data_IF_216734771227
#
_entry.id   IF_216734771227
#
_cell.length_a   1.000
_cell.length_b   1.000
_cell.length_c   1.000
_cell.angle_alpha   90.00
_cell.angle_beta   90.00
_cell.angle_gamma   90.00
#
_symmetry.space_group_name_H-M   'P 1'
#
loop_
_entity.id
_entity.type
_entity.pdbx_description
1 polymer ?
#
# COMPACT_ATOMS: atom_id res chain seq x y z
N UNK A 1 -41.55 39.93 17.91
CA UNK A 1 -40.04 39.60 17.19
C UNK A 1 -38.63 40.71 16.99
N UNK A 2 -38.20 40.42 18.07
CA UNK A 2 -37.17 41.11 18.16
C UNK A 2 -35.78 40.05 18.22
N UNK A 3 -35.34 39.82 17.34
CA UNK A 3 -33.80 39.42 17.15
C UNK A 3 -32.86 40.13 17.67
N UNK A 4 -32.69 40.07 18.98
CA UNK A 4 -31.48 40.13 20.20
C UNK A 4 -30.37 39.36 19.28
N UNK A 5 -29.52 41.12 18.58
CA UNK A 5 -28.56 40.42 17.88
C UNK A 5 -27.36 40.01 19.15
N UNK A 6 -26.98 38.95 19.31
CA UNK A 6 -25.90 38.85 20.71
C UNK A 6 -24.66 38.93 20.03
N UNK A 7 -23.97 40.14 20.37
CA UNK A 7 -22.86 40.44 19.89
C UNK A 7 -22.14 39.77 20.66
N UNK A 8 -21.58 38.79 20.37
CA UNK A 8 -20.83 37.62 20.73
C UNK A 8 -19.89 38.21 21.60
N UNK A 9 -19.64 38.54 22.91
CA UNK A 9 -18.46 39.43 23.26
C UNK A 9 -17.43 38.20 24.23
N UNK A 10 -16.25 38.05 23.80
CA UNK A 10 -15.60 37.04 24.65
C UNK A 10 -14.67 37.82 25.82
N UNK A 11 -15.03 37.93 27.03
CA UNK A 11 -14.13 38.48 27.80
C UNK A 11 -13.01 37.46 28.26
N UNK A 12 -11.60 38.32 27.79
CA UNK A 12 -10.13 37.65 28.42
C UNK A 12 -10.31 37.49 30.06
N UNK A 13 -9.18 36.60 30.10
CA UNK A 13 -8.89 36.06 31.34
C UNK A 13 -8.49 37.01 32.77
N UNK A 14 -7.97 37.94 31.95
CA UNK A 14 -6.76 38.81 32.73
C UNK A 14 -7.92 40.45 33.64
N UNK A 15 -6.98 40.58 34.19
CA UNK A 15 -7.64 41.58 35.56
C UNK A 15 -6.70 42.96 34.96
N UNK A 16 -7.55 43.68 33.86
CA UNK A 16 -7.04 44.91 33.63
C UNK A 16 -8.01 45.39 32.89
N UNK A 17 -7.70 47.04 32.20
CA UNK A 17 -8.80 47.75 31.69
C UNK A 17 -8.87 47.23 30.00
N UNK A 18 -8.49 45.81 29.71
CA UNK A 18 -8.89 45.13 28.42
C UNK A 18 -10.05 44.04 29.11
N UNK A 19 -11.51 45.13 29.61
CA UNK A 19 -12.72 43.86 29.38
C UNK A 19 -13.21 42.71 28.43
N UNK A 20 -12.83 43.10 27.63
CA UNK A 20 -13.18 42.68 26.01
C UNK A 20 -12.74 42.82 24.81
N UNK A 21 -12.17 41.54 23.77
CA UNK A 21 -11.70 41.41 22.78
C UNK A 21 -12.91 41.79 21.45
N UNK A 22 -13.08 42.93 20.64
CA UNK A 22 -14.49 42.93 19.69
C UNK A 22 -13.57 42.07 18.68
N UNK A 23 -14.25 41.64 17.45
CA UNK A 23 -14.09 41.50 16.25
C UNK A 23 -13.59 42.54 15.35
N UNK A 24 -12.92 42.33 14.68
CA UNK A 24 -12.39 43.36 13.64
C UNK A 24 -13.00 42.72 12.57
N UNK A 25 -13.70 44.37 11.73
CA UNK A 25 -14.48 44.37 10.67
C UNK A 25 -13.52 45.09 9.57
N UNK A 26 -14.52 45.72 8.77
CA UNK A 26 -13.93 46.41 7.54
C UNK A 26 -12.82 47.39 8.45
N UNK A 27 -12.17 47.80 6.92
CA UNK A 27 -10.56 49.02 7.17
C UNK A 27 -11.08 49.91 6.32
N UNK A 28 -11.44 50.93 6.53
CA UNK A 28 -11.93 51.94 5.39
C UNK A 28 -10.42 53.27 5.00
N UNK A 29 -9.79 52.78 3.98
CA UNK A 29 -9.14 53.83 3.79
C UNK A 29 -9.21 55.04 2.70
N UNK A 30 -8.92 56.16 3.60
CA UNK A 30 -8.81 57.52 2.65
C UNK A 30 -7.79 58.52 2.48
N UNK A 31 -8.24 59.21 2.03
CA UNK A 31 -6.98 60.27 1.88
C UNK A 31 -7.05 61.20 2.18
N UNK A 32 -8.28 61.83 2.22
CA UNK A 32 -8.34 63.34 3.30
C UNK A 32 -9.57 63.17 3.77
N UNK A 33 -9.74 63.87 4.91
CA UNK A 33 -10.89 63.35 6.23
C UNK A 33 -12.08 64.50 5.80
N UNK A 34 -13.12 63.92 4.89
CA UNK A 34 -14.19 64.89 5.30
C UNK A 34 -15.58 64.91 6.32
N UNK A 35 -14.95 64.23 7.51
CA UNK A 35 -15.82 63.88 8.47
C UNK A 35 -16.00 62.34 8.23
N UNK A 36 -15.31 61.27 7.46
CA UNK A 36 -15.07 60.25 7.56
C UNK A 36 -14.85 59.04 9.31
N UNK A 37 -13.45 59.81 9.40
CA UNK A 37 -13.08 59.27 11.23
C UNK A 37 -14.88 59.60 11.75
N UNK A 38 -15.38 60.64 12.18
CA UNK A 38 -16.35 60.79 12.98
C UNK A 38 -17.47 59.91 13.02
N UNK A 39 -17.79 59.70 11.49
CA UNK A 39 -18.91 58.42 10.99
C UNK A 39 -18.42 57.52 11.50
N UNK A 40 -17.46 56.63 11.09
CA UNK A 40 -17.33 55.57 11.27
C UNK A 40 -16.93 55.25 13.03
N UNK A 41 -16.27 56.35 13.36
CA UNK A 41 -15.44 55.72 15.28
C UNK A 41 -16.59 54.90 15.65
N UNK A 42 -18.11 55.28 15.71
CA UNK A 42 -18.81 54.72 16.86
C UNK A 42 -19.35 53.27 16.12
N UNK A 43 -18.92 52.62 15.00
CA UNK A 43 -19.23 51.58 14.57
C UNK A 43 -18.37 50.36 15.38
N UNK A 44 -19.01 49.58 16.09
CA UNK A 44 -18.31 48.92 16.82
C UNK A 44 -17.27 47.88 15.74
N UNK A 45 -15.54 47.44 15.65
CA UNK A 45 -15.24 46.78 14.59
C UNK A 45 -14.75 47.36 13.48
N UNK A 46 -14.89 48.78 13.34
CA UNK A 46 -14.76 49.33 12.04
C UNK A 46 -13.47 50.06 12.61
N UNK A 47 -12.38 50.25 11.29
CA UNK A 47 -11.57 50.86 11.38
C UNK A 47 -11.35 51.69 10.16
N UNK A 48 -10.75 53.02 10.40
CA UNK A 48 -10.34 54.16 9.67
C UNK A 48 -9.11 54.52 9.69
N UNK A 49 -8.27 54.47 8.47
CA UNK A 49 -6.59 54.84 7.93
C UNK A 49 -6.64 55.81 7.31
N UNK A 50 -5.89 56.38 7.20
CA UNK A 50 -5.26 57.48 6.15
C UNK A 50 -3.78 56.79 5.30
N UNK A 51 -4.20 56.64 3.92
CA UNK A 51 -3.22 56.06 2.77
C UNK A 51 -1.91 56.48 3.36
N UNK A 52 -1.03 57.81 3.73
CA UNK A 52 0.11 57.95 3.43
C UNK A 52 0.67 57.06 4.64
N UNK A 53 -0.17 57.28 5.99
CA UNK A 53 0.12 56.04 6.97
C UNK A 53 -0.50 55.13 7.10
N UNK A 54 0.04 53.94 5.97
CA UNK A 54 -0.70 52.70 6.34
C UNK A 54 0.13 51.77 6.91
N UNK A 55 -0.89 51.69 8.47
CA UNK A 55 -0.67 50.56 9.47
C UNK A 55 -0.18 49.04 8.99
N UNK A 56 0.72 48.62 9.65
CA UNK A 56 0.69 46.81 9.20
C UNK A 56 -0.55 46.80 10.17
N UNK A 57 -0.30 47.05 11.36
CA UNK A 57 -1.31 46.42 12.58
C UNK A 57 -2.57 46.51 12.55
N UNK A 58 -3.06 47.31 11.56
CA UNK A 58 -4.25 47.72 11.61
C UNK A 58 -4.69 46.84 10.08
N UNK A 59 -4.21 46.97 8.85
CA UNK A 59 -3.83 46.13 8.10
C UNK A 59 -3.95 44.01 7.68
N UNK A 60 -2.85 43.60 9.11
CA UNK A 60 -2.52 42.62 8.96
C UNK A 60 -2.68 42.24 10.95
N UNK A 61 -4.24 42.65 11.61
CA UNK A 61 -4.12 42.32 12.88
C UNK A 61 -3.58 40.84 13.42
N UNK A 62 -2.48 40.44 14.74
CA UNK A 62 -1.47 39.57 15.10
C UNK A 62 -1.10 38.76 13.76
N UNK A 63 -0.56 39.68 12.96
CA UNK A 63 0.29 38.93 11.62
C UNK A 63 -0.64 38.06 10.89
N UNK A 64 -1.98 38.05 10.84
CA UNK A 64 -2.65 37.39 9.67
C UNK A 64 -3.15 38.59 8.31
N UNK A 65 -2.23 38.44 7.28
CA UNK A 65 -2.84 38.94 6.18
C UNK A 65 -4.21 38.73 5.38
N UNK A 66 -5.09 39.90 4.99
CA UNK A 66 -6.28 39.51 4.48
C UNK A 66 -7.87 39.92 5.16
N UNK A 67 -7.17 41.08 5.73
CA UNK A 67 -8.35 42.11 6.77
C UNK A 67 -8.96 42.56 4.79
N UNK A 68 -10.51 42.23 5.50
CA UNK A 68 -11.76 42.96 4.71
C UNK A 68 -11.51 44.69 4.63
N UNK A 69 -10.55 45.35 3.24
CA UNK A 69 -10.33 46.62 3.36
C UNK A 69 -11.47 47.22 2.17
N UNK A 70 -11.89 48.31 2.31
CA UNK A 70 -12.75 49.41 1.88
C UNK A 70 -11.81 50.45 1.20
N UNK A 71 -11.52 50.85 0.23
CA UNK A 71 -10.79 52.23 -0.75
C UNK A 71 -11.63 52.92 -0.83
N UNK A 72 -11.51 54.14 -0.96
CA UNK A 72 -12.20 55.39 -1.38
C UNK A 72 -11.28 55.62 -2.91
N UNK A 73 -11.98 56.31 -3.72
CA UNK A 73 -11.30 56.38 -4.75
C UNK A 73 -9.90 57.58 -5.45
N UNK A 74 -10.06 58.36 -4.29
CA UNK A 74 -8.59 58.95 -4.23
C UNK A 74 -7.58 58.32 -3.63
N UNK A 75 -7.84 57.58 -2.78
CA UNK A 75 -6.87 56.59 -1.56
C UNK A 75 -6.58 55.52 -2.49
N UNK A 76 -6.99 55.20 -3.67
CA UNK A 76 -6.70 54.26 -4.45
C UNK A 76 -5.64 54.63 -5.24
N UNK A 77 -6.02 55.91 -5.67
CA UNK A 77 -5.08 56.84 -6.76
C UNK A 77 -3.84 57.42 -6.23
N UNK A 78 -3.66 57.27 -4.99
CA UNK A 78 -2.96 58.09 -4.11
C UNK A 78 -1.68 56.68 -4.04
N UNK A 79 -1.88 55.34 -4.12
CA UNK A 79 -1.24 54.93 -3.74
C UNK A 79 0.02 54.69 -4.72
N UNK A 80 -0.15 54.68 -5.84
CA UNK A 80 0.68 54.75 -7.03
C UNK A 80 2.15 55.46 -6.65
N UNK A 81 1.52 56.68 -6.35
CA UNK A 81 2.70 57.75 -6.35
C UNK A 81 3.30 57.35 -4.86
N UNK A 82 2.88 57.01 -3.81
CA UNK A 82 3.41 56.71 -2.71
C UNK A 82 4.77 55.42 -2.60
N UNK A 83 3.87 53.89 -3.35
CA UNK A 83 4.65 52.67 -3.64
C UNK A 83 5.26 52.43 -4.94
N UNK A 84 4.76 53.50 -5.96
CA UNK A 84 5.21 52.63 -6.94
C UNK A 84 4.69 51.95 -8.00
N UNK A 85 5.52 50.96 -8.86
CA UNK A 85 5.16 50.23 -9.92
C UNK A 85 6.36 49.10 -9.98
N UNK A 86 6.72 48.24 -10.11
CA UNK A 86 8.28 47.01 -10.44
C UNK A 86 8.76 47.78 -11.27
N UNK A 87 7.90 48.93 -12.01
CA UNK A 87 9.18 49.42 -13.42
C UNK A 87 9.19 51.09 -13.10
N UNK A 88 8.30 51.24 -12.28
CA UNK A 88 8.33 53.37 -11.91
C UNK A 88 8.82 53.11 -10.22
N UNK A 89 9.96 53.68 -9.78
CA UNK A 89 10.17 53.91 -8.45
C UNK A 89 8.95 54.47 -8.00
N UNK A 90 8.95 54.90 -6.28
CA UNK A 90 8.15 55.44 -5.59
C UNK A 90 8.46 56.87 -5.75
N UNK A 91 7.47 57.87 -5.91
CA UNK A 91 7.72 59.62 -5.69
C UNK A 91 7.73 59.67 -4.41
N UNK A 92 7.15 59.34 -3.46
CA UNK A 92 7.31 59.87 -2.03
C UNK A 92 8.60 59.02 -1.04
N UNK A 93 8.31 57.94 -1.13
CA UNK A 93 9.20 57.18 -0.63
C UNK A 93 10.97 57.59 -1.31
N UNK A 94 11.79 57.95 -0.25
CA UNK A 94 12.99 57.89 -0.85
C UNK A 94 13.88 56.24 -0.96
N UNK A 95 14.49 56.14 -2.39
CA UNK A 95 14.97 55.11 -2.30
C UNK A 95 14.19 53.52 -2.27
N UNK A 96 13.04 53.73 -2.50
CA UNK A 96 12.34 52.26 -1.90
C UNK A 96 11.43 51.88 -3.32
N UNK A 97 11.89 50.69 -3.59
CA UNK A 97 11.29 49.69 -4.50
C UNK A 97 10.34 48.47 -4.40
N UNK A 98 9.68 48.29 -4.65
CA UNK A 98 8.63 46.92 -4.67
C UNK A 98 9.49 46.30 -4.75
N UNK A 99 9.43 44.95 -4.05
CA UNK A 99 10.36 43.75 -3.95
C UNK A 99 9.31 43.25 -4.72
N UNK A 100 10.48 42.45 -5.96
CA UNK A 100 10.20 41.58 -6.99
C UNK A 100 9.66 40.23 -6.49
N UNK A 101 9.02 39.53 -7.14
CA UNK A 101 8.59 38.08 -6.81
C UNK A 101 9.43 37.40 -6.78
N UNK A 102 10.12 36.41 -6.38
CA UNK A 102 10.94 35.47 -6.70
C UNK A 102 10.68 34.28 -7.65
N UNK A 103 9.58 33.82 -8.04
CA UNK A 103 8.62 33.56 -9.22
C UNK A 103 7.52 34.99 -10.25
N UNK A 104 7.87 34.59 -11.59
CA UNK A 104 6.89 35.47 -12.41
C UNK A 104 5.43 35.08 -12.30
N UNK A 105 4.88 33.91 -12.64
CA UNK A 105 4.00 33.02 -12.09
C UNK A 105 4.19 31.99 -10.86
N UNK A 106 2.81 32.61 -10.08
CA UNK A 106 2.95 31.49 -9.23
C UNK A 106 2.37 30.42 -8.72
N UNK A 107 1.32 30.15 -9.74
CA UNK A 107 0.66 28.56 -10.50
C UNK A 107 1.65 27.78 -10.59
N UNK A 108 2.26 26.80 -9.86
CA UNK A 108 3.11 26.11 -10.48
C UNK A 108 2.35 25.22 -11.11
N UNK A 109 1.03 24.73 -11.05
CA UNK A 109 0.03 23.49 -11.45
C UNK A 109 -0.37 23.91 -12.84
N UNK A 110 0.30 25.11 -13.26
CA UNK A 110 0.10 25.66 -14.91
C UNK A 110 1.46 25.22 -15.15
N UNK A 111 2.15 25.83 -14.71
CA UNK A 111 3.45 25.44 -15.54
C UNK A 111 4.47 23.79 -15.03
N UNK A 112 3.43 23.24 -14.76
CA UNK A 112 3.65 21.70 -14.79
C UNK A 112 3.20 21.21 -15.96
N UNK A 113 1.38 21.48 -15.55
CA UNK A 113 0.79 21.03 -17.06
C UNK A 113 1.02 21.88 -18.53
N UNK A 114 1.81 22.61 -18.23
CA UNK A 114 2.22 23.10 -19.58
C UNK A 114 2.53 21.74 -20.66
N UNK A 115 2.62 21.70 -21.94
CA UNK A 115 2.88 21.16 -23.13
C UNK A 115 4.32 21.17 -22.73
N UNK A 116 5.29 21.86 -23.00
CA UNK A 116 6.54 21.76 -22.68
C UNK A 116 6.84 21.46 -21.95
N UNK A 117 6.45 21.11 -20.48
CA UNK A 117 6.92 20.17 -19.55
C UNK A 117 6.33 19.20 -19.81
N UNK A 118 5.62 18.71 -20.04
CA UNK A 118 4.68 17.23 -20.31
C UNK A 118 5.62 16.56 -21.33
N UNK A 119 5.86 17.13 -22.20
CA UNK A 119 6.38 16.71 -23.39
C UNK A 119 7.92 15.82 -23.09
N UNK A 120 8.51 16.41 -22.01
CA UNK A 120 9.70 16.14 -21.85
C UNK A 120 9.45 15.47 -20.59
N UNK A 121 8.82 15.38 -19.55
CA UNK A 121 8.75 14.39 -18.98
C UNK A 121 7.99 12.89 -18.43
N UNK A 122 9.19 11.80 -18.36
CA UNK A 122 8.73 10.39 -18.13
C UNK A 122 7.33 10.07 -17.74
N UNK A 123 6.57 8.96 -18.35
CA UNK A 123 5.53 8.88 -17.67
C UNK A 123 6.03 8.30 -16.30
N UNK A 124 4.92 8.80 -15.39
CA UNK A 124 4.96 8.44 -13.88
C UNK A 124 4.99 7.05 -13.74
N UNK A 125 5.48 6.71 -12.88
CA UNK A 125 6.05 5.22 -11.93
C UNK A 125 4.67 5.14 -11.53
N UNK A 126 3.94 3.75 -11.55
CA UNK A 126 2.39 3.95 -10.95
C UNK A 126 3.00 2.02 -9.58
N UNK A 127 3.99 1.89 -10.39
CA UNK A 127 4.01 0.67 -9.37
C UNK A 127 4.58 0.75 -7.86
N UNK A 128 3.45 0.68 -6.94
CA UNK A 128 3.55 0.71 -5.76
C UNK A 128 3.47 -1.05 -5.46
N UNK A 129 5.37 -1.19 -4.89
CA UNK A 129 5.85 -2.38 -4.26
C UNK A 129 5.32 -2.69 -3.46
N UNK A 130 4.14 -3.40 -2.38
CA UNK A 130 3.77 -3.74 -1.46
C UNK A 130 4.46 -5.16 -0.99
N UNK A 131 5.01 -4.72 0.06
CA UNK A 131 5.47 -6.36 0.95
C UNK A 131 4.55 -7.40 1.47
N UNK A 132 4.89 -8.68 0.74
CA UNK A 132 3.87 -9.67 0.65
C UNK A 132 4.90 -10.85 1.67
N UNK A 133 3.23 -11.20 2.45
CA UNK A 133 4.19 -12.54 3.38
C UNK A 133 4.92 -13.27 2.47
N UNK A 134 5.98 -13.51 3.09
CA UNK A 134 6.43 -15.24 2.42
C UNK A 134 6.28 -16.24 3.07
N UNK A 135 5.38 -16.92 1.99
CA UNK A 135 4.87 -18.48 2.38
C UNK A 135 6.29 -19.49 2.16
N UNK A 136 5.78 -20.28 3.39
CA UNK A 136 6.81 -20.99 3.42
C UNK A 136 6.57 -22.28 2.21
N UNK A 137 7.36 -22.95 1.12
CA UNK A 137 7.13 -23.46 -0.14
C UNK A 137 7.10 -24.98 0.60
N UNK A 138 7.98 -25.66 1.82
CA UNK A 138 7.64 -27.09 2.42
C UNK A 138 6.08 -27.36 2.77
N UNK A 139 5.72 -26.39 2.94
CA UNK A 139 3.78 -26.53 3.79
C UNK A 139 3.27 -25.89 2.52
N UNK A 140 3.64 -24.77 2.02
CA UNK A 140 2.65 -24.21 1.12
C UNK A 140 3.09 -25.16 -0.57
N UNK A 141 1.58 -25.96 -1.15
CA UNK A 141 2.21 -26.79 -2.29
C UNK A 141 2.47 -25.26 -3.72
N UNK A 142 1.38 -24.00 -3.54
CA UNK A 142 1.48 -23.59 -4.67
C UNK A 142 2.70 -22.86 -4.87
N UNK A 143 3.72 -22.12 -3.23
CA UNK A 143 4.51 -21.83 -2.96
C UNK A 143 5.98 -22.33 -3.71
N UNK A 144 6.09 -23.90 -3.61
CA UNK A 144 6.40 -24.62 -4.12
C UNK A 144 6.60 -25.05 -5.10
N UNK A 145 5.43 -24.83 -5.72
CA UNK A 145 5.24 -25.20 -7.58
C UNK A 145 5.67 -23.72 -8.17
N UNK A 146 5.53 -22.83 -7.61
CA UNK A 146 6.32 -21.76 -8.08
C UNK A 146 7.95 -21.16 -8.22
N UNK A 147 8.07 -22.18 -6.86
CA UNK A 147 9.46 -22.39 -6.98
C UNK A 147 10.26 -23.52 -7.73
N UNK A 148 9.45 -24.90 -7.84
CA UNK A 148 9.90 -25.63 -8.21
C UNK A 148 8.78 -26.81 -8.76
N UNK A 149 8.66 -26.48 -10.35
CA UNK A 149 7.68 -27.56 -10.61
C UNK A 149 7.46 -28.80 -11.03
N UNK A 150 9.08 -29.44 -10.98
CA UNK A 150 8.91 -30.47 -11.20
C UNK A 150 8.21 -31.71 -9.57
N UNK A 151 8.34 -30.57 -8.23
CA UNK A 151 7.99 -30.91 -7.02
C UNK A 151 6.57 -32.21 -7.50
N UNK A 152 5.60 -31.24 -8.21
CA UNK A 152 4.42 -31.73 -8.84
C UNK A 152 4.56 -33.45 -9.49
N UNK A 153 5.51 -33.89 -9.69
CA UNK A 153 5.76 -34.80 -10.43
C UNK A 153 6.49 -35.87 -9.53
N UNK A 154 6.86 -35.23 -8.57
CA UNK A 154 8.08 -35.98 -7.85
C UNK A 154 7.19 -36.46 -6.63
N UNK A 155 5.95 -35.42 -5.72
CA UNK A 155 4.50 -35.74 -5.25
C UNK A 155 3.64 -36.84 -5.72
N UNK A 156 3.65 -36.64 -7.14
CA UNK A 156 2.71 -37.60 -7.52
C UNK A 156 3.56 -38.72 -7.71
N UNK A 157 4.59 -39.45 -8.04
CA UNK A 157 5.30 -40.46 -8.06
C UNK A 157 5.53 -41.25 -6.49
N UNK A 158 5.38 -40.27 -5.27
CA UNK A 158 5.46 -40.27 -4.05
C UNK A 158 4.17 -41.55 -3.66
N UNK A 159 3.08 -40.83 -3.94
CA UNK A 159 1.53 -41.13 -3.45
C UNK A 159 0.91 -42.06 -4.32
N UNK A 160 1.73 -42.54 -5.72
CA UNK A 160 1.16 -43.59 -6.20
C UNK A 160 2.48 -44.74 -5.72
N UNK A 161 3.45 -44.54 -4.75
CA UNK A 161 4.20 -45.63 -4.37
C UNK A 161 3.92 -46.23 -3.15
N UNK A 162 3.27 -45.04 -2.15
CA UNK A 162 2.96 -45.24 -1.18
C UNK A 162 1.47 -45.87 -1.09
N UNK A 163 0.72 -45.78 -2.13
CA UNK A 163 -0.67 -46.55 -2.70
C UNK A 163 0.11 -47.79 -2.88
N UNK A 164 0.74 -48.02 -3.42
CA UNK A 164 1.35 -49.83 -4.13
C UNK A 164 1.51 -50.08 -2.79
N UNK A 165 2.40 -49.59 -1.93
CA UNK A 165 3.42 -50.28 -0.36
C UNK A 165 1.94 -50.56 0.09
N UNK A 166 0.78 -49.86 0.14
CA UNK A 166 -0.50 -49.47 1.48
C UNK A 166 -1.68 -51.15 1.25
N UNK A 167 -1.25 -51.22 -0.02
CA UNK A 167 -2.23 -52.67 -1.21
C UNK A 167 -0.98 -53.73 -0.87
N UNK A 168 0.01 -53.58 -1.40
CA UNK A 168 1.40 -54.71 -0.94
C UNK A 168 0.85 -55.15 0.74
N UNK A 169 0.91 -54.08 1.88
CA UNK A 169 0.49 -54.44 3.46
C UNK A 169 -0.56 -55.45 3.49
N UNK A 170 -1.75 -54.81 3.11
CA UNK A 170 -2.98 -55.28 3.27
C UNK A 170 -3.14 -56.54 2.80
N UNK A 171 -2.50 -57.13 1.35
CA UNK A 171 -2.51 -58.19 1.19
C UNK A 171 -1.84 -59.38 1.80
N UNK A 172 -0.11 -58.91 2.18
CA UNK A 172 0.43 -59.49 3.52
C UNK A 172 -0.65 -60.15 4.66
N UNK A 173 -1.44 -59.17 4.81
CA UNK A 173 -2.20 -58.87 6.54
C UNK A 173 -3.19 -59.99 6.26
N UNK A 174 -3.80 -59.94 4.83
CA UNK A 174 -5.23 -60.27 4.41
C UNK A 174 -4.50 -62.08 4.17
N UNK A 175 -3.61 -62.47 3.89
CA UNK A 175 -2.64 -63.85 3.44
C UNK A 175 -2.66 -64.65 5.25
N UNK A 176 -2.06 -63.46 6.26
CA UNK A 176 -1.44 -63.86 7.25
C UNK A 176 -2.78 -64.50 8.05
N UNK A 177 -4.22 -63.54 7.82
CA UNK A 177 -5.46 -63.75 8.30
C UNK A 177 -6.04 -64.83 7.93
N UNK A 178 -5.40 -65.60 6.46
CA UNK A 178 -6.57 -66.47 6.27
C UNK A 178 -7.47 -66.92 5.04
N UNK A 179 -7.80 -64.65 4.97
CA UNK A 179 -8.47 -64.16 4.51
C UNK A 179 -8.70 -64.49 2.89
N UNK A 180 -9.13 -65.06 2.19
CA UNK A 180 -8.66 -64.97 0.21
C UNK A 180 -9.69 -63.57 -0.19
N UNK A 181 -9.08 -63.23 -1.02
CA UNK A 181 -9.46 -62.48 -2.07
C UNK A 181 -10.98 -62.89 -2.62
N UNK A 182 -11.94 -62.53 -2.73
CA UNK A 182 -13.17 -63.46 -3.32
C UNK A 182 -13.20 -63.17 -4.63
N UNK A 183 -13.05 -64.24 -5.82
CA UNK A 183 -12.97 -63.83 -6.81
C UNK A 183 -14.14 -63.48 -7.33
N UNK A 184 -15.22 -63.80 -7.02
CA UNK A 184 -17.01 -63.64 -7.70
C UNK A 184 -16.91 -62.18 -7.67
N UNK A 185 -16.58 -61.05 -6.75
CA UNK A 185 -16.54 -60.15 -6.44
C UNK A 185 -16.42 -58.83 -7.10
N UNK A 186 -15.07 -59.46 -8.09
CA UNK A 186 -14.63 -58.39 -9.08
C UNK A 186 -15.67 -58.25 -10.50
N UNK A 187 -15.23 -56.76 -10.46
CA UNK A 187 -15.99 -56.35 -11.59
C UNK A 187 -15.30 -56.79 -12.95
N UNK A 188 -16.24 -57.18 -13.92
CA UNK A 188 -15.81 -57.20 -15.79
C UNK A 188 -15.00 -57.27 -15.81
N UNK A 189 -14.35 -55.48 -15.70
CA UNK A 189 -13.30 -55.25 -16.41
C UNK A 189 -11.92 -55.82 -15.34
N UNK A 190 -12.26 -55.56 -14.47
CA UNK A 190 -11.30 -56.25 -13.19
C UNK A 190 -10.47 -57.72 -13.76
N UNK A 191 -12.12 -58.42 -14.48
CA UNK A 191 -11.71 -59.99 -14.63
C UNK A 191 -11.08 -60.01 -16.26
N UNK A 192 -11.47 -59.13 -16.84
CA UNK A 192 -10.44 -59.10 -18.18
C UNK A 192 -8.88 -58.69 -18.04
N UNK A 193 -9.13 -57.46 -17.17
CA UNK A 193 -7.16 -57.31 -16.90
C UNK A 193 -6.61 -58.14 -16.21
N UNK A 194 -7.36 -59.08 -15.38
CA UNK A 194 -6.29 -60.19 -14.93
C UNK A 194 -6.64 -61.16 -15.77
N UNK A 195 -6.77 -61.29 -16.51
CA UNK A 195 -7.27 -62.15 -17.84
C UNK A 195 -6.08 -62.21 -18.84
N UNK A 196 -6.11 -61.17 -19.07
CA UNK A 196 -5.29 -60.47 -20.02
C UNK A 196 -3.65 -60.51 -19.63
N UNK A 197 -3.36 -60.03 -18.39
CA UNK A 197 -2.44 -59.77 -17.56
C UNK A 197 -1.93 -61.47 -17.22
N UNK A 198 -2.44 -62.16 -17.40
CA UNK A 198 -1.89 -63.91 -16.96
C UNK A 198 -1.65 -64.24 -18.38
N UNK A 199 -2.40 -63.79 -19.59
CA UNK A 199 -2.32 -64.05 -21.20
C UNK A 199 -0.59 -63.48 -21.14
N UNK A 200 -0.57 -62.36 -20.72
CA UNK A 200 0.95 -61.38 -21.42
C UNK A 200 1.72 -62.14 -20.18
N UNK A 201 1.58 -62.37 -19.06
CA UNK A 201 2.66 -63.60 -17.92
C UNK A 201 2.80 -65.39 -18.75
N UNK A 202 1.91 -65.65 -19.24
CA UNK A 202 2.23 -67.00 -19.87
C UNK A 202 3.14 -66.70 -21.36
N UNK A 203 3.06 -65.72 -22.58
CA UNK A 203 3.31 -65.92 -23.49
C UNK A 203 5.06 -65.13 -23.08
N UNK A 204 5.08 -64.07 -21.66
CA UNK A 204 6.54 -63.56 -21.45
C UNK A 204 7.89 -64.89 -21.31
N UNK A 205 6.83 -66.04 -20.46
CA UNK A 205 7.37 -66.91 -19.49
C UNK A 205 7.85 -68.19 -20.81
N UNK A 206 6.56 -68.30 -21.93
CA UNK A 206 7.44 -68.87 -23.43
C UNK A 206 8.39 -68.59 -23.94
N UNK A 207 8.25 -67.23 -23.71
CA UNK A 207 9.67 -66.48 -24.64
C UNK A 207 11.20 -66.18 -24.28
N UNK A 208 10.90 -66.95 -22.66
CA UNK A 208 12.04 -67.08 -21.97
C UNK A 208 12.70 -68.56 -21.77
N UNK A 209 11.39 -69.62 -22.97
CA UNK A 209 12.17 -71.20 -22.54
C UNK A 209 11.66 -72.12 -21.59
N UNK A 210 10.82 -71.30 -20.42
CA UNK A 210 10.02 -72.27 -19.57
C UNK A 210 9.38 -72.26 -19.48
N UNK A 211 8.35 -73.93 -18.94
CA UNK A 211 7.19 -74.02 -18.56
C UNK A 211 6.74 -73.45 -17.03
N UNK A 212 5.95 -72.80 -17.07
CA UNK A 212 4.93 -72.31 -15.85
C UNK A 212 5.13 -73.63 -14.58
N UNK A 213 5.39 -73.22 -13.48
CA UNK A 213 5.27 -73.79 -12.46
C UNK A 213 4.63 -73.19 -11.43
N UNK A 214 3.80 -73.87 -11.04
CA UNK A 214 3.01 -73.83 -9.65
C UNK A 214 3.30 -73.12 -8.70
N UNK A 215 2.80 -72.29 -7.74
CA UNK A 215 3.05 -71.58 -6.78
C UNK A 215 3.33 -73.07 -5.35
N UNK A 216 4.68 -73.58 -5.52
CA UNK A 216 5.18 -73.88 -3.94
C UNK A 216 5.22 -73.44 -2.47
N UNK A 217 4.24 -73.78 -1.73
CA UNK A 217 4.17 -73.71 -0.38
C UNK A 217 5.84 -73.53 0.19
N UNK A 218 5.89 -72.30 0.89
CA UNK A 218 7.12 -72.29 1.32
C UNK A 218 7.36 -72.97 2.98
N UNK A 219 7.85 -74.16 2.75
CA UNK A 219 8.33 -73.95 4.46
C UNK A 219 9.29 -73.36 4.71
N UNK A 220 9.22 -73.18 6.49
CA UNK A 220 9.95 -71.73 7.14
C UNK A 220 11.31 -71.87 7.13
N UNK A 221 11.83 -70.99 6.58
CA UNK A 221 13.72 -71.08 7.22
C UNK A 221 14.01 -70.72 8.32
N UNK A 222 14.51 -71.58 8.94
CA UNK A 222 15.33 -71.50 10.20
C UNK A 222 15.79 -70.36 10.71
N UNK A 223 16.13 -69.48 11.84
CA UNK A 223 16.81 -67.95 11.92
C UNK A 223 17.96 -68.57 12.29
N UNK A 224 19.08 -68.16 11.65
CA UNK A 224 20.71 -67.37 12.05
C UNK A 224 20.45 -66.08 12.87
N UNK A 225 20.66 -66.41 14.19
CA UNK A 225 21.14 -64.96 14.50
C UNK A 225 23.16 -64.91 14.58
N UNK A 226 23.06 -63.49 13.99
CA UNK A 226 24.86 -62.96 14.76
C UNK A 226 24.61 -61.57 14.11
N UNK A 227 24.08 -60.48 14.78
CA UNK A 227 25.14 -60.17 15.79
C UNK A 227 26.17 -59.55 15.66
N UNK A 228 26.63 -58.05 15.57
CA UNK A 228 27.50 -57.03 14.93
C UNK A 228 27.13 -55.73 14.73
N UNK A 229 27.63 -54.86 15.78
CA UNK A 229 27.63 -53.29 16.02
C UNK A 229 28.87 -52.80 15.28
N UNK A 230 28.05 -52.37 14.27
CA UNK A 230 29.75 -51.25 13.70
C UNK A 230 28.90 -49.70 13.86
N UNK A 231 29.42 -48.62 14.62
CA UNK A 231 29.52 -47.46 15.50
C UNK A 231 29.87 -46.41 13.85
N UNK A 232 29.37 -45.13 14.06
CA UNK A 232 29.34 -43.94 13.03
C UNK A 232 31.02 -43.81 13.09
N UNK A 233 31.49 -43.23 12.16
CA UNK A 233 32.50 -42.21 11.74
C UNK A 233 32.90 -41.07 10.95
N UNK A 234 31.54 -40.01 11.38
CA UNK A 234 32.39 -38.60 10.91
C UNK A 234 33.46 -38.47 10.09
N UNK A 235 33.63 -38.20 9.26
CA UNK A 235 34.88 -37.56 8.97
C UNK A 235 34.60 -36.46 7.68
N UNK A 236 34.90 -35.57 7.60
CA UNK A 236 35.21 -34.18 6.80
C UNK A 236 35.41 -34.62 5.40
N UNK A 237 34.96 -33.54 4.37
CA UNK A 237 35.49 -33.51 3.08
C UNK A 237 35.35 -32.08 2.84
N UNK A 238 36.18 -30.77 3.04
CA UNK A 238 36.76 -30.18 2.79
C UNK A 238 37.17 -29.90 1.58
N UNK A 239 36.42 -29.99 0.51
CA UNK A 239 37.17 -28.53 -0.88
C UNK A 239 35.56 -27.94 -1.68
#
# INVERSE_FOLDING_TARGET
ITLLCHIDVTVPATVGLRRRIQRLGPLVIYEADHGLTRAFRNIPGVDTLRVDQLNLLKMAPGGHVGRFVIWTESAFRRLDKIYGTWKKPSAEKKSFNLPKPQMTNSDINRILKSEEIRHLLRAPQKRVVRRTQKKNPLKNVNAMLRLNPYAAVTRRAAILLNQKRKMKRQLMVAEKKGVKLDESKLKPWQLSLKQSFEARRAAAIKKRGGKAKDPASKKPAKKAKVGGKISAKTAAAKK
#
